data_IF_206344145270
#
_entry.id   IF_206344145270
#
_cell.length_a   1.000
_cell.length_b   1.000
_cell.length_c   1.000
_cell.angle_alpha   90.00
_cell.angle_beta   90.00
_cell.angle_gamma   90.00
#
_symmetry.space_group_name_H-M   'P 1'
#
loop_
_entity.id
_entity.type
_entity.pdbx_description
1 polymer ?
#
# COMPACT_ATOMS: atom_id res chain seq x y z
N UNK A 1 10.24 12.91 -31.09
CA UNK A 1 9.03 13.55 -29.38
C UNK A 1 8.30 12.25 -29.44
N UNK A 2 7.60 11.78 -30.38
CA UNK A 2 6.43 10.71 -30.14
C UNK A 2 6.69 9.82 -29.16
N UNK A 3 7.92 9.08 -29.07
CA UNK A 3 8.08 8.19 -28.21
C UNK A 3 8.54 8.10 -26.60
N UNK A 4 9.00 9.60 -26.23
CA UNK A 4 8.94 10.16 -24.85
C UNK A 4 7.42 10.35 -24.31
N UNK A 5 6.59 10.64 -24.86
CA UNK A 5 5.07 10.81 -24.67
C UNK A 5 4.48 9.56 -24.48
N UNK A 6 4.66 8.65 -25.41
CA UNK A 6 4.28 7.54 -24.68
C UNK A 6 5.13 6.41 -23.80
N UNK A 7 5.86 6.40 -23.62
CA UNK A 7 7.01 6.39 -22.83
C UNK A 7 6.31 6.63 -21.16
N UNK A 8 6.40 7.86 -21.24
CA UNK A 8 5.31 8.54 -19.83
C UNK A 8 4.37 7.85 -19.71
N UNK A 9 3.63 7.89 -20.17
CA UNK A 9 1.85 7.53 -20.19
C UNK A 9 2.31 5.97 -20.17
N UNK A 10 3.08 4.76 -20.60
CA UNK A 10 3.39 3.46 -20.05
C UNK A 10 3.89 3.66 -18.53
N UNK A 11 4.88 4.49 -18.47
CA UNK A 11 5.45 4.11 -17.15
C UNK A 11 4.25 5.37 -15.55
N UNK A 12 3.67 6.08 -16.21
CA UNK A 12 2.41 6.54 -15.40
C UNK A 12 1.12 4.88 -15.05
N UNK A 13 0.99 4.85 -16.35
CA UNK A 13 0.02 3.51 -16.15
C UNK A 13 0.37 2.58 -15.22
N UNK A 14 2.09 1.67 -15.59
CA UNK A 14 2.74 0.72 -14.30
C UNK A 14 2.66 1.75 -13.30
N UNK A 15 3.26 2.79 -12.70
CA UNK A 15 3.05 3.44 -11.60
C UNK A 15 1.51 3.36 -10.53
N UNK A 16 0.60 3.76 -12.02
CA UNK A 16 -0.73 3.45 -11.39
C UNK A 16 -0.96 2.15 -10.63
N UNK A 17 -0.62 1.17 -11.49
CA UNK A 17 -1.04 -0.69 -11.29
C UNK A 17 -0.44 -1.05 -10.50
N UNK A 18 0.90 -0.50 -9.92
CA UNK A 18 2.02 -0.87 -8.54
C UNK A 18 0.80 -0.29 -7.68
N UNK A 19 1.05 1.65 -7.78
CA UNK A 19 0.13 1.88 -6.61
C UNK A 19 -0.72 1.28 -5.73
N UNK A 20 -2.09 0.51 -6.54
CA UNK A 20 -3.25 0.07 -6.44
C UNK A 20 -2.90 -1.60 -5.46
N UNK A 21 -1.98 -1.61 -6.32
CA UNK A 21 -1.68 -3.31 -5.51
C UNK A 21 -1.00 -3.08 -4.51
N UNK A 22 -0.09 -2.11 -4.27
CA UNK A 22 0.44 -2.01 -2.81
C UNK A 22 -0.54 -1.33 -1.89
N UNK A 23 -1.54 -0.32 -2.61
CA UNK A 23 -2.60 -0.04 -1.25
C UNK A 23 -3.75 -1.19 -0.98
N UNK A 24 -4.27 -2.14 -1.58
CA UNK A 24 -4.78 -3.27 -1.12
C UNK A 24 -3.75 -4.43 -0.20
N UNK A 25 -2.75 -4.22 -0.37
CA UNK A 25 -1.59 -4.84 0.30
C UNK A 25 -1.31 -4.15 2.27
N UNK A 26 -1.64 -2.93 1.53
CA UNK A 26 -1.65 -2.19 2.87
C UNK A 26 -3.21 -2.26 3.65
N UNK A 27 -3.97 -1.58 2.83
CA UNK A 27 -5.37 -2.31 3.82
C UNK A 27 -5.65 -3.98 4.28
N UNK A 28 -5.37 -4.82 4.03
CA UNK A 28 -4.81 -6.03 3.89
C UNK A 28 -4.11 -5.85 5.27
N UNK A 29 -3.03 -5.58 5.59
CA UNK A 29 -1.84 -5.52 6.38
C UNK A 29 -2.69 -4.73 7.44
N UNK A 30 -3.63 -3.79 7.31
CA UNK A 30 -4.33 -2.81 8.11
C UNK A 30 -5.23 -3.52 8.77
N UNK A 31 -6.61 -4.28 8.60
CA UNK A 31 -7.05 -5.57 8.79
C UNK A 31 -6.24 -6.69 9.61
N UNK A 32 -5.16 -7.15 9.38
CA UNK A 32 -4.40 -8.15 9.49
C UNK A 32 -4.35 -7.32 11.52
N UNK A 33 -3.71 -6.67 11.43
CA UNK A 33 -3.20 -5.49 12.35
C UNK A 33 -4.63 -5.39 13.38
N UNK A 34 -5.37 -5.10 13.22
CA UNK A 34 -6.36 -4.79 13.96
C UNK A 34 -7.19 -6.38 14.26
N UNK A 35 -7.43 -7.18 13.54
CA UNK A 35 -7.55 -9.16 14.32
C UNK A 35 -6.87 -9.42 15.09
N UNK A 36 -5.85 -8.64 14.88
CA UNK A 36 -4.65 -9.36 15.54
C UNK A 36 -4.72 -8.75 17.25
N UNK A 37 -4.70 -7.36 17.01
CA UNK A 37 -4.84 -6.88 18.05
C UNK A 37 -5.86 -7.15 18.99
N UNK A 38 -7.48 -7.44 18.01
CA UNK A 38 -8.45 -7.85 18.83
C UNK A 38 -8.23 -9.08 19.82
N UNK A 39 -7.74 -10.46 18.83
CA UNK A 39 -6.95 -11.25 19.86
C UNK A 39 -6.01 -11.22 20.77
N UNK A 40 -5.20 -10.41 20.48
CA UNK A 40 -4.40 -9.72 21.98
C UNK A 40 -5.18 -9.50 23.10
N UNK A 41 -6.24 -8.58 23.23
CA UNK A 41 -6.88 -8.30 24.12
C UNK A 41 -7.88 -9.43 24.61
N UNK A 42 -8.11 -9.97 24.09
CA UNK A 42 -9.07 -11.42 23.99
C UNK A 42 -8.20 -12.40 24.83
N UNK A 43 -6.85 -12.63 24.78
CA UNK A 43 -5.97 -13.63 25.35
C UNK A 43 -6.15 -14.79 24.72
N UNK A 44 -6.37 -14.40 23.16
CA UNK A 44 -6.61 -16.03 22.19
C UNK A 44 -5.73 -15.92 21.86
N UNK A 45 -4.66 -15.02 21.67
CA UNK A 45 -2.93 -15.63 21.11
C UNK A 45 -2.15 -15.56 21.79
N UNK A 46 -1.25 -16.51 21.53
CA UNK A 46 0.38 -16.42 21.93
C UNK A 46 1.30 -14.89 21.79
N UNK A 47 0.57 -14.63 20.30
CA UNK A 47 1.72 -13.16 20.15
C UNK A 47 1.42 -12.08 20.94
N UNK A 48 2.43 -11.96 21.49
CA UNK A 48 2.72 -10.19 21.96
C UNK A 48 2.23 -8.94 21.49
N UNK A 49 2.12 -7.87 21.50
CA UNK A 49 1.59 -6.68 20.78
C UNK A 49 2.61 -6.12 19.72
N UNK A 50 3.79 -6.82 19.69
CA UNK A 50 4.72 -6.39 18.44
C UNK A 50 3.91 -6.88 17.25
N UNK A 51 3.31 -8.10 17.34
CA UNK A 51 2.43 -8.71 15.49
C UNK A 51 1.62 -7.40 15.18
N UNK A 52 0.61 -7.33 16.01
CA UNK A 52 -0.23 -6.25 15.56
C UNK A 52 0.51 -5.07 15.45
N UNK A 53 1.16 -4.46 16.10
CA UNK A 53 2.24 -3.06 16.09
C UNK A 53 2.98 -3.36 14.28
N UNK A 54 3.55 -4.15 14.21
CA UNK A 54 4.15 -4.65 12.56
C UNK A 54 3.33 -4.51 11.36
N UNK A 55 2.24 -5.27 11.94
CA UNK A 55 1.43 -5.18 10.58
C UNK A 55 0.87 -3.71 10.47
N UNK A 56 0.52 -3.13 11.46
CA UNK A 56 -0.04 -1.60 11.41
C UNK A 56 0.98 -1.02 10.96
N UNK A 57 2.11 -1.25 11.33
CA UNK A 57 3.49 -0.01 10.83
C UNK A 57 3.31 -0.84 8.34
N UNK A 58 3.31 -1.71 8.50
CA UNK A 58 3.33 -2.22 7.26
C UNK A 58 2.11 -1.82 6.22
N UNK A 59 0.88 -1.79 7.62
CA UNK A 59 -0.26 -1.44 6.29
C UNK A 59 0.09 0.69 6.03
N UNK A 60 0.66 1.39 7.10
CA UNK A 60 1.28 2.45 6.79
C UNK A 60 2.23 2.46 5.83
N UNK A 61 3.32 1.78 5.78
CA UNK A 61 4.26 2.04 4.95
C UNK A 61 4.00 1.81 3.21
N UNK A 62 2.88 0.67 3.09
CA UNK A 62 2.36 0.53 1.62
C UNK A 62 1.15 1.17 1.67
N UNK A 63 0.45 1.43 2.27
CA UNK A 63 -0.70 2.84 2.12
C UNK A 63 -0.11 4.06 1.79
N UNK A 64 1.26 4.18 2.22
CA UNK A 64 1.76 5.74 2.17
C UNK A 64 2.65 5.56 0.53
N UNK A 65 3.16 4.55 0.24
CA UNK A 65 4.22 4.38 -1.06
C UNK A 65 2.99 4.22 -1.94
N UNK A 66 2.01 3.25 -2.04
CA UNK A 66 1.04 2.85 -2.82
C UNK A 66 0.49 4.18 -3.14
N UNK A 67 -0.16 5.56 -2.16
CA UNK A 67 -0.72 6.49 -2.73
C UNK A 67 0.53 7.56 -3.43
N UNK A 68 1.75 7.18 -2.61
CA UNK A 68 2.72 8.17 -3.69
C UNK A 68 3.22 7.63 -5.37
N UNK A 69 3.06 6.38 -5.24
CA UNK A 69 2.87 5.87 -6.76
C UNK A 69 1.43 6.32 -7.50
N UNK A 70 0.41 6.09 -6.99
CA UNK A 70 -0.80 6.73 -7.87
C UNK A 70 -0.55 7.89 -8.09
N UNK A 71 -0.34 8.92 -7.04
CA UNK A 71 -0.39 10.36 -7.50
C UNK A 71 1.16 10.65 -8.28
N UNK A 72 2.62 9.89 -8.49
CA UNK A 72 3.11 10.31 -9.48
C UNK A 72 2.39 9.38 -10.78
N UNK A 73 1.92 8.62 -10.88
CA UNK A 73 1.26 7.67 -11.71
C UNK A 73 -0.06 8.74 -12.43
N UNK A 74 -0.65 9.23 -11.88
CA UNK A 74 -1.87 10.49 -12.80
C UNK A 74 -1.36 11.63 -12.74
N UNK A 75 -0.04 12.08 -12.41
CA UNK A 75 0.94 13.15 -12.59
C UNK A 75 1.07 12.80 -14.38
N UNK A 76 1.74 11.61 -14.38
CA UNK A 76 2.80 11.59 -16.02
C UNK A 76 1.64 11.27 -16.70
N UNK A 77 0.42 10.75 -16.41
CA UNK A 77 -0.98 10.43 -17.41
C UNK A 77 -1.35 11.90 -18.19
N UNK A 78 -1.69 12.72 -17.01
CA UNK A 78 -2.04 14.45 -17.33
C UNK A 78 -1.58 14.89 -18.18
N UNK A 79 0.00 14.69 -18.05
CA UNK A 79 1.01 15.04 -19.37
C UNK A 79 1.55 14.59 -20.73
#
# INVERSE_FOLDING_TARGET
>A
MKNQKFEKRVTGGMSVYYGIGILLTGVAATVGAIVMAVKFFMGSTEHGWGTPAGLGAIGLVMGTLGYLLLRSGYEQLED
#
